data_IF_548822488693
#
_entry.id   IF_548822488693
#
_cell.length_a   1.000
_cell.length_b   1.000
_cell.length_c   1.000
_cell.angle_alpha   90.00
_cell.angle_beta   90.00
_cell.angle_gamma   90.00
#
_symmetry.space_group_name_H-M   'P 1'
#
loop_
_entity.id
_entity.type
_entity.pdbx_description
1 polymer ?
#
# COMPACT_ATOMS: atom_id res chain seq x y z
N UNK A 1 38.28 -24.16 8.47
CA UNK A 1 37.76 -22.53 8.28
C UNK A 1 36.85 -22.61 6.85
N UNK A 2 35.63 -22.58 6.89
CA UNK A 2 34.81 -21.14 5.67
C UNK A 2 34.57 -22.58 4.49
N UNK A 3 33.39 -22.40 3.62
CA UNK A 3 32.32 -22.18 3.62
C UNK A 3 31.67 -22.85 2.71
N UNK A 4 30.47 -23.70 1.91
CA UNK A 4 29.52 -24.48 1.00
C UNK A 4 29.47 -23.85 0.21
N UNK A 5 29.01 -24.11 -1.14
CA UNK A 5 27.51 -24.10 -2.01
C UNK A 5 27.70 -25.06 -2.93
N UNK A 6 26.12 -25.51 -3.44
CA UNK A 6 26.17 -25.73 -4.89
C UNK A 6 26.40 -26.87 -5.69
N UNK A 7 25.89 -27.60 -5.80
CA UNK A 7 24.65 -27.81 -6.78
C UNK A 7 24.60 -27.78 -8.28
N UNK A 8 24.49 -28.49 -8.70
CA UNK A 8 23.86 -28.68 -10.06
C UNK A 8 24.59 -28.41 -11.27
N UNK A 9 25.38 -29.09 -12.10
CA UNK A 9 26.24 -29.26 -13.06
C UNK A 9 25.38 -29.24 -14.50
N UNK A 10 24.76 -28.69 -15.38
CA UNK A 10 24.33 -28.09 -15.96
C UNK A 10 25.15 -28.39 -17.33
N UNK A 11 24.27 -29.39 -18.14
CA UNK A 11 25.02 -29.95 -19.88
C UNK A 11 24.79 -28.93 -20.77
N UNK A 12 24.68 -27.71 -21.31
CA UNK A 12 24.29 -26.40 -21.91
C UNK A 12 25.32 -25.65 -22.01
N UNK A 13 26.63 -25.15 -22.24
CA UNK A 13 27.53 -24.21 -22.61
C UNK A 13 28.41 -24.70 -23.77
N UNK A 14 27.65 -25.58 -25.25
CA UNK A 14 27.87 -24.90 -26.20
C UNK A 14 27.67 -23.70 -27.05
N UNK A 15 28.71 -22.73 -26.66
CA UNK A 15 27.79 -21.21 -26.86
C UNK A 15 28.38 -21.51 -28.25
N UNK A 16 27.82 -21.45 -29.71
CA UNK A 16 27.81 -21.71 -31.10
C UNK A 16 27.24 -19.95 -31.57
N UNK A 17 28.59 -19.31 -31.99
CA UNK A 17 28.28 -18.13 -32.69
C UNK A 17 27.31 -18.50 -33.92
N UNK A 18 26.01 -17.88 -33.94
CA UNK A 18 25.45 -17.53 -35.21
C UNK A 18 24.30 -16.40 -34.76
N UNK A 19 23.78 -15.55 -35.43
CA UNK A 19 22.87 -15.05 -35.95
C UNK A 19 21.89 -14.31 -34.73
N UNK A 20 21.89 -12.84 -34.65
CA UNK A 20 20.93 -12.06 -35.55
C UNK A 20 19.79 -11.87 -35.11
N UNK A 21 18.74 -11.36 -34.38
CA UNK A 21 17.38 -10.48 -34.34
C UNK A 21 15.99 -10.69 -33.71
N UNK A 22 16.69 -11.73 -32.33
CA UNK A 22 15.32 -12.34 -31.87
C UNK A 22 15.17 -11.87 -30.41
N UNK A 23 15.81 -11.06 -30.22
CA UNK A 23 16.15 -10.60 -28.61
C UNK A 23 15.22 -9.61 -28.16
N UNK A 24 15.31 -8.85 -29.65
CA UNK A 24 14.49 -7.02 -29.14
C UNK A 24 12.93 -7.42 -29.02
N UNK A 25 12.35 -8.11 -29.68
CA UNK A 25 11.24 -8.12 -29.45
C UNK A 25 10.88 -8.95 -27.88
N UNK A 26 11.61 -9.70 -26.93
CA UNK A 26 10.60 -10.65 -26.45
C UNK A 26 11.01 -9.24 -25.16
N UNK A 27 11.85 -8.39 -24.89
CA UNK A 27 12.26 -7.26 -23.81
C UNK A 27 11.07 -6.05 -24.23
N UNK A 28 10.92 -5.66 -25.84
CA UNK A 28 9.90 -5.20 -25.72
C UNK A 28 8.62 -5.37 -25.85
N UNK A 29 8.22 -6.83 -25.74
CA UNK A 29 6.73 -7.16 -24.98
C UNK A 29 6.77 -7.20 -24.04
N UNK A 30 7.94 -7.69 -23.11
CA UNK A 30 7.60 -7.36 -21.66
C UNK A 30 7.86 -6.34 -20.98
N UNK A 31 8.36 -5.08 -21.54
CA UNK A 31 8.30 -3.43 -21.38
C UNK A 31 6.56 -3.15 -21.46
N UNK A 32 6.53 -3.35 -22.99
CA UNK A 32 4.91 -3.44 -22.95
C UNK A 32 4.05 -4.01 -22.25
N UNK A 33 3.45 -5.25 -21.60
CA UNK A 33 3.40 -5.53 -20.86
C UNK A 33 3.77 -4.98 -18.84
N UNK A 34 4.55 -4.02 -18.67
CA UNK A 34 4.57 -3.63 -17.17
C UNK A 34 4.04 -2.26 -17.09
N UNK A 35 3.61 -2.02 -18.91
CA UNK A 35 3.08 -0.17 -18.67
C UNK A 35 1.55 -0.07 -18.03
N UNK A 36 0.78 -1.51 -18.52
CA UNK A 36 -0.61 -1.21 -17.74
C UNK A 36 -0.65 -1.20 -16.32
N UNK A 37 0.13 -1.35 -15.56
CA UNK A 37 -0.06 -1.28 -14.02
C UNK A 37 0.15 -0.17 -13.40
N UNK A 38 0.61 0.95 -13.90
CA UNK A 38 1.13 2.60 -13.70
C UNK A 38 0.12 3.12 -14.21
N UNK A 39 -0.49 2.35 -15.08
CA UNK A 39 -1.58 3.23 -16.08
C UNK A 39 -2.96 3.00 -15.36
N UNK A 40 -3.19 2.26 -14.42
CA UNK A 40 -4.57 1.45 -15.07
C UNK A 40 -5.12 1.74 -13.30
N UNK A 41 -4.04 2.35 -12.37
CA UNK A 41 -4.19 2.62 -11.06
C UNK A 41 -5.25 4.03 -11.01
N UNK A 42 -6.67 4.20 -10.94
CA UNK A 42 -7.26 5.30 -10.65
C UNK A 42 -6.72 6.60 -9.99
N UNK A 43 -6.52 7.73 -10.51
CA UNK A 43 -5.71 8.66 -9.71
C UNK A 43 -6.55 8.61 -8.21
N UNK A 44 -8.12 8.63 -8.06
CA UNK A 44 -8.60 8.97 -7.23
C UNK A 44 -7.73 7.80 -5.95
N UNK A 45 -7.54 6.48 -6.68
CA UNK A 45 -7.03 5.78 -5.60
C UNK A 45 -5.61 5.43 -5.27
N UNK A 46 -4.98 6.19 -5.68
CA UNK A 46 -3.10 6.49 -5.31
C UNK A 46 -3.35 7.91 -4.21
N UNK A 47 -4.51 8.76 -4.81
CA UNK A 47 -4.40 9.93 -3.65
C UNK A 47 -5.42 9.62 -1.93
N UNK A 48 -5.95 8.64 -2.28
CA UNK A 48 -6.75 7.84 -1.26
C UNK A 48 -5.84 7.44 -0.01
N UNK A 49 -5.74 6.61 -0.90
CA UNK A 49 -3.91 5.44 -0.34
C UNK A 49 -2.98 6.42 0.31
N UNK A 50 -2.18 7.40 -0.55
CA UNK A 50 -1.52 8.61 0.32
C UNK A 50 -2.24 8.87 1.60
N UNK A 51 -3.35 9.60 1.24
CA UNK A 51 -3.47 10.48 2.33
C UNK A 51 -3.93 9.32 4.13
N UNK A 52 -4.36 8.31 2.83
CA UNK A 52 -4.51 7.03 4.01
C UNK A 52 -3.41 6.84 5.19
N UNK A 53 -2.34 6.90 4.69
CA UNK A 53 -0.69 6.63 5.02
C UNK A 53 -0.45 7.42 5.57
N UNK A 54 -0.62 8.84 5.17
CA UNK A 54 -0.39 10.01 5.79
C UNK A 54 -1.18 10.44 7.40
N UNK A 55 -2.18 10.32 7.14
CA UNK A 55 -3.53 10.23 8.62
C UNK A 55 -2.85 9.44 9.17
N UNK A 56 -2.57 8.20 9.19
CA UNK A 56 -1.89 7.28 10.17
C UNK A 56 -0.93 7.37 10.43
N UNK A 57 0.30 7.85 9.80
CA UNK A 57 1.84 8.08 10.17
C UNK A 57 1.76 9.31 11.04
N UNK A 58 0.68 10.11 10.75
CA UNK A 58 0.92 11.51 11.89
C UNK A 58 -0.22 11.33 12.76
N UNK A 59 -1.00 10.13 13.34
CA UNK A 59 -2.14 9.84 13.93
C UNK A 59 -2.27 10.53 15.43
N UNK A 60 -2.95 12.04 15.67
CA UNK A 60 -2.38 12.44 17.14
C UNK A 60 -2.95 11.70 18.14
N UNK A 61 -3.88 10.34 17.98
CA UNK A 61 -4.91 9.32 19.12
C UNK A 61 -4.45 8.13 18.28
N UNK A 62 -4.60 7.37 19.87
CA UNK A 62 -4.74 5.82 20.03
C UNK A 62 -6.08 4.86 20.21
N UNK A 63 -5.92 3.86 20.45
CA UNK A 63 -6.91 3.40 20.49
C UNK A 63 -7.57 3.26 21.91
N UNK A 64 -8.44 4.13 22.18
CA UNK A 64 -9.09 3.94 24.03
C UNK A 64 -9.65 6.02 23.76
N UNK A 65 -8.82 6.39 23.06
CA UNK A 65 -8.99 7.88 22.87
C UNK A 65 -10.18 8.44 22.51
N UNK A 66 -11.08 9.44 23.34
CA UNK A 66 -11.95 10.16 23.05
C UNK A 66 -11.56 10.95 22.03
N UNK A 67 -12.32 10.88 20.55
CA UNK A 67 -12.08 12.04 19.77
C UNK A 67 -13.28 12.43 18.95
N UNK A 68 -13.43 13.71 18.28
CA UNK A 68 -14.55 13.71 17.45
C UNK A 68 -13.59 14.66 16.34
N UNK A 69 -14.69 13.82 15.26
CA UNK A 69 -13.81 13.95 13.58
C UNK A 69 -15.00 14.44 12.57
N UNK A 70 -14.76 15.61 12.45
CA UNK A 70 -16.02 16.74 11.79
C UNK A 70 -17.25 16.53 13.30
N UNK A 71 -18.39 15.58 12.69
CA UNK A 71 -19.88 15.47 13.31
C UNK A 71 -19.84 14.24 14.09
N UNK A 72 -18.58 13.44 13.77
CA UNK A 72 -18.73 12.22 14.73
C UNK A 72 -17.84 12.29 16.27
N UNK A 73 -18.57 12.14 17.16
CA UNK A 73 -18.09 12.12 18.58
C UNK A 73 -17.66 10.11 18.76
N UNK A 74 -16.74 9.86 19.53
CA UNK A 74 -16.89 8.63 19.80
C UNK A 74 -15.01 8.32 20.39
N UNK A 75 -15.24 6.92 20.87
CA UNK A 75 -14.57 6.43 21.74
C UNK A 75 -13.63 5.36 20.49
N UNK A 76 -12.36 5.66 20.37
CA UNK A 76 -11.48 5.21 19.21
C UNK A 76 -11.14 3.47 19.95
N UNK A 77 -11.66 2.51 19.20
CA UNK A 77 -11.59 1.15 19.16
C UNK A 77 -11.07 0.24 18.12
N UNK A 78 -10.75 0.59 17.42
CA UNK A 78 -9.71 -0.25 16.32
C UNK A 78 -9.68 1.22 14.96
N UNK A 79 -8.09 0.89 14.74
CA UNK A 79 -7.23 1.97 13.58
C UNK A 79 -7.05 0.74 12.56
N UNK A 80 -7.52 0.88 11.41
CA UNK A 80 -7.09 -0.26 10.37
C UNK A 80 -6.37 0.69 9.41
N UNK A 81 -5.85 0.25 8.54
CA UNK A 81 -5.14 1.02 7.30
C UNK A 81 -6.27 1.49 6.54
N UNK A 82 -7.51 1.51 6.29
CA UNK A 82 -8.36 2.04 5.30
C UNK A 82 -9.50 2.55 6.36
N UNK A 83 -9.79 2.01 7.47
CA UNK A 83 -10.71 3.05 8.66
C UNK A 83 -10.25 2.81 10.12
N UNK A 84 -10.66 3.90 10.52
CA UNK A 84 -11.01 3.98 11.77
C UNK A 84 -12.43 3.76 12.67
N UNK A 85 -12.55 2.92 13.90
CA UNK A 85 -13.48 2.26 14.28
C UNK A 85 -13.97 3.42 15.39
N UNK A 86 -14.97 4.32 15.48
CA UNK A 86 -15.37 4.54 16.83
C UNK A 86 -16.63 4.26 17.22
N UNK A 87 -16.23 3.83 18.72
CA UNK A 87 -17.97 3.59 19.43
C UNK A 87 -18.65 4.31 20.00
N UNK A 88 -19.67 4.54 19.52
CA UNK A 88 -20.69 5.73 19.96
C UNK A 88 -22.10 5.56 20.84
N UNK A 89 -22.42 5.47 21.65
CA UNK A 89 -23.02 4.76 22.43
C UNK A 89 -23.26 3.31 22.28
N UNK A 90 -24.59 2.77 21.63
CA UNK A 90 -24.77 1.57 20.95
C UNK A 90 -24.10 1.11 19.82
N UNK A 91 -23.60 1.79 18.99
CA UNK A 91 -23.46 1.71 17.55
C UNK A 91 -21.59 2.27 17.50
N UNK A 92 -21.40 1.65 16.35
CA UNK A 92 -20.11 1.79 15.35
C UNK A 92 -20.39 2.51 14.53
N UNK A 93 -19.20 3.78 14.50
CA UNK A 93 -18.94 4.54 13.30
C UNK A 93 -17.28 4.38 12.43
N UNK A 94 -17.13 3.98 11.18
CA UNK A 94 -16.34 3.65 10.39
C UNK A 94 -15.72 4.90 9.52
N UNK A 95 -15.03 5.59 9.88
CA UNK A 95 -14.21 7.05 9.24
C UNK A 95 -13.03 6.33 8.50
N UNK A 96 -13.22 6.59 7.36
CA UNK A 96 -11.89 6.24 5.96
C UNK A 96 -10.75 6.73 6.43
N UNK A 97 -9.49 6.47 6.53
CA UNK A 97 -8.53 7.02 6.54
C UNK A 97 -8.30 8.30 6.06
N UNK A 98 -8.71 8.25 4.47
CA UNK A 98 -8.29 9.10 3.72
C UNK A 98 -9.29 10.10 3.81
N UNK A 99 -10.46 10.24 4.71
CA UNK A 99 -11.37 11.51 5.00
C UNK A 99 -10.41 12.20 5.99
N UNK A 100 -9.82 11.25 6.91
CA UNK A 100 -8.95 12.00 8.50
C UNK A 100 -7.94 12.95 8.06
N UNK A 101 -7.19 12.65 6.79
CA UNK A 101 -6.41 14.01 6.31
C UNK A 101 -6.71 14.91 6.13
N UNK A 102 -8.11 15.43 5.76
CA UNK A 102 -8.08 16.54 5.19
C UNK A 102 -9.37 17.13 6.08
N UNK A 103 -9.50 16.49 7.78
CA UNK A 103 -10.57 17.12 8.40
C UNK A 103 -9.56 17.09 10.06
N UNK A 104 -10.37 17.91 10.60
CA UNK A 104 -9.62 18.46 11.85
C UNK A 104 -10.30 17.40 13.15
N UNK A 105 -9.16 16.93 13.67
CA UNK A 105 -9.57 15.75 14.98
C UNK A 105 -9.31 16.55 15.90
N UNK A 106 -10.64 16.81 16.72
CA UNK A 106 -10.35 17.39 18.54
C UNK A 106 -10.13 15.78 19.12
N UNK A 107 -8.81 16.27 20.11
CA UNK A 107 -8.82 15.02 21.04
C UNK A 107 -9.55 15.86 22.44
N UNK A 108 -10.59 14.95 23.13
CA UNK A 108 -11.29 15.32 23.93
C UNK A 108 -10.58 14.50 24.94
N UNK A 109 -10.01 15.67 26.41
CA UNK A 109 -9.85 14.96 27.39
C UNK A 109 -10.71 14.45 28.59
#
# INVERSE_FOLDING_TARGET
>A
MLSGRSVLKFPFLSLRKSASESIVPRVALSMAMLKPISVIMPKVLSDNLYKGAMALATCPFGVGDKIKIDKYDGVVKNISFWYVMLERGKGYVFIPTSHMYNTVVELLK
#
